data_IF_750684471359
#
_entry.id   IF_750684471359
#
_cell.length_a   1.000
_cell.length_b   1.000
_cell.length_c   1.000
_cell.angle_alpha   90.00
_cell.angle_beta   90.00
_cell.angle_gamma   90.00
#
_symmetry.space_group_name_H-M   'P 1'
#
loop_
_entity.id
_entity.type
_entity.pdbx_description
1 polymer ?
#
# COMPACT_ATOMS: atom_id res chain seq x y z
N UNK A 1 13.71 17.95 -12.26
CA UNK A 1 14.47 18.29 -11.00
C UNK A 1 13.93 17.39 -9.79
N UNK A 2 14.58 16.48 -9.70
CA UNK A 2 14.41 15.43 -8.93
C UNK A 2 13.71 16.11 -7.47
N UNK A 3 12.42 16.21 -6.52
CA UNK A 3 12.69 16.20 -4.98
C UNK A 3 13.28 15.49 -4.16
N UNK A 4 13.72 15.49 -2.76
CA UNK A 4 14.22 14.98 -1.90
C UNK A 4 13.04 14.16 -1.27
N UNK A 5 13.01 13.18 -0.82
CA UNK A 5 11.82 12.18 -0.01
C UNK A 5 11.57 13.17 0.89
N UNK A 6 12.43 13.69 1.64
CA UNK A 6 12.09 14.06 2.88
C UNK A 6 10.89 15.73 2.90
N UNK A 7 11.46 15.92 1.75
CA UNK A 7 10.74 17.18 1.33
C UNK A 7 9.38 16.56 0.60
N UNK A 8 9.24 15.23 0.17
CA UNK A 8 7.71 15.10 -0.24
C UNK A 8 6.75 14.72 0.70
N UNK A 9 7.77 13.64 1.86
CA UNK A 9 6.94 14.06 3.03
C UNK A 9 6.12 14.47 4.04
N UNK A 10 7.29 16.01 3.77
CA UNK A 10 6.73 17.04 4.48
C UNK A 10 5.95 17.58 3.96
N UNK A 11 5.93 17.87 2.50
CA UNK A 11 4.60 18.14 1.78
C UNK A 11 2.85 17.92 1.34
N UNK A 12 3.28 16.10 1.42
CA UNK A 12 2.23 14.98 1.78
C UNK A 12 1.30 15.38 3.37
N UNK A 13 2.45 15.40 4.19
CA UNK A 13 2.43 15.38 5.81
C UNK A 13 1.50 16.73 6.07
N UNK A 14 1.80 17.68 5.25
CA UNK A 14 1.15 19.44 5.49
C UNK A 14 -0.59 19.27 4.58
N UNK A 15 -0.50 18.28 3.21
CA UNK A 15 -1.66 18.55 2.87
C UNK A 15 -2.26 17.45 3.28
N UNK A 16 -2.31 16.40 4.42
CA UNK A 16 -3.03 15.52 5.51
C UNK A 16 -3.70 16.72 6.32
N UNK A 17 -2.77 17.55 7.00
CA UNK A 17 -3.58 18.30 7.84
C UNK A 17 -4.37 19.82 7.72
N UNK A 18 -4.20 19.81 6.38
CA UNK A 18 -5.06 20.57 5.64
C UNK A 18 -6.22 20.44 5.55
N UNK A 19 -6.48 18.77 4.88
CA UNK A 19 -7.58 17.87 4.28
C UNK A 19 -8.33 17.26 5.53
N UNK A 20 -7.48 17.38 7.10
CA UNK A 20 -8.19 16.93 8.05
C UNK A 20 -9.39 17.32 8.18
N UNK A 21 -10.23 16.24 8.04
CA UNK A 21 -11.88 17.00 8.45
C UNK A 21 -12.24 15.40 9.57
N UNK A 22 -12.95 15.89 10.81
CA UNK A 22 -13.03 14.32 11.44
C UNK A 22 -14.40 15.04 11.73
N UNK A 23 -15.59 14.12 11.85
CA UNK A 23 -15.59 13.05 11.17
C UNK A 23 -16.05 12.21 9.88
N UNK A 24 -15.11 12.26 9.43
CA UNK A 24 -15.01 11.53 7.65
C UNK A 24 -14.59 10.21 7.44
N UNK A 25 -15.08 9.56 6.10
CA UNK A 25 -14.30 8.15 6.10
C UNK A 25 -13.23 8.30 5.96
N UNK A 26 -12.94 9.58 5.11
CA UNK A 26 -11.22 9.24 4.76
C UNK A 26 -10.15 9.61 6.03
N UNK A 27 -11.01 10.97 7.12
CA UNK A 27 -10.23 10.75 8.04
C UNK A 27 -9.89 9.94 8.91
N UNK A 28 -10.89 8.91 9.42
CA UNK A 28 -11.02 7.74 10.08
C UNK A 28 -9.64 6.49 9.35
N UNK A 29 -10.16 6.70 8.09
CA UNK A 29 -8.95 5.86 6.99
C UNK A 29 -7.98 6.11 7.27
N UNK A 30 -7.14 7.51 7.27
CA UNK A 30 -6.09 7.95 7.38
C UNK A 30 -5.47 7.93 8.86
N UNK A 31 -6.52 7.62 9.72
CA UNK A 31 -6.01 7.37 11.34
C UNK A 31 -5.60 5.70 11.07
N UNK A 32 -6.75 4.50 10.65
CA UNK A 32 -6.68 3.18 10.46
C UNK A 32 -5.27 2.76 10.06
N UNK A 33 -4.98 3.21 8.78
CA UNK A 33 -3.82 3.20 8.51
C UNK A 33 -2.48 3.06 8.81
N UNK A 34 -2.56 4.67 9.73
CA UNK A 34 -0.88 4.99 10.48
C UNK A 34 -1.01 4.14 11.27
N UNK A 35 -2.27 3.64 12.22
CA UNK A 35 -1.76 3.19 13.30
C UNK A 35 -2.07 1.35 13.21
N UNK A 36 -2.07 1.18 12.21
CA UNK A 36 -1.86 -0.29 11.49
C UNK A 36 -0.22 -0.45 11.52
N UNK A 37 0.26 0.24 11.15
CA UNK A 37 1.60 0.21 11.22
C UNK A 37 2.68 0.96 11.98
N UNK A 38 1.91 1.68 13.40
CA UNK A 38 2.84 1.80 14.41
C UNK A 38 3.06 0.51 15.33
N UNK A 39 1.93 -0.08 15.37
CA UNK A 39 2.35 -1.54 16.09
C UNK A 39 3.68 -2.43 15.56
N UNK A 40 3.80 -2.47 14.72
CA UNK A 40 5.01 -3.18 13.84
C UNK A 40 6.57 -2.63 14.07
N UNK A 41 6.97 -1.30 13.83
CA UNK A 41 8.52 -0.88 13.75
C UNK A 41 8.73 -0.38 15.05
N UNK A 42 8.18 0.23 15.89
CA UNK A 42 8.50 1.47 16.32
C UNK A 42 8.78 3.18 15.67
N UNK A 43 8.34 2.98 14.23
CA UNK A 43 9.21 4.09 13.62
C UNK A 43 8.15 5.71 14.11
N UNK A 44 9.09 6.74 13.81
CA UNK A 44 8.81 7.57 13.68
C UNK A 44 6.85 8.05 14.29
N UNK A 45 6.61 8.51 15.15
CA UNK A 45 5.22 8.79 15.48
C UNK A 45 5.06 10.48 14.91
N UNK A 46 4.72 10.39 13.80
CA UNK A 46 3.81 11.83 13.41
C UNK A 46 2.41 11.97 13.93
N UNK A 47 2.17 13.36 14.81
CA UNK A 47 1.13 13.20 15.50
C UNK A 47 -0.31 13.99 14.51
N UNK A 48 -0.59 13.41 14.25
CA UNK A 48 -2.30 13.92 13.68
C UNK A 48 -3.01 14.29 14.85
N UNK A 49 -3.45 15.65 15.11
CA UNK A 49 -4.23 15.89 16.19
C UNK A 49 -5.85 14.07 16.12
N UNK A 50 -5.56 13.42 17.13
CA UNK A 50 -6.18 12.84 17.83
C UNK A 50 -7.48 13.07 18.24
N UNK A 51 -8.44 12.52 17.93
CA UNK A 51 -10.36 13.55 17.81
C UNK A 51 -10.49 13.14 19.50
N UNK A 52 -10.69 14.14 20.08
CA UNK A 52 -10.64 14.27 21.74
C UNK A 52 -11.88 13.95 22.07
N UNK A 53 -12.89 13.42 22.14
CA UNK A 53 -14.10 13.10 22.17
C UNK A 53 -14.70 11.77 20.77
N UNK A 54 -14.17 10.09 20.96
CA UNK A 54 -14.59 9.83 20.14
C UNK A 54 -15.97 9.09 20.19
N UNK A 55 -17.05 9.68 20.47
CA UNK A 55 -18.58 8.98 21.43
C UNK A 55 -18.98 9.59 19.68
N UNK A 56 -19.92 8.48 19.25
CA UNK A 56 -20.90 8.48 18.21
C UNK A 56 -22.07 9.13 18.42
N UNK A 57 -22.32 10.58 17.61
CA UNK A 57 -23.68 11.20 18.10
C UNK A 57 -25.04 10.23 17.85
N UNK A 58 -25.23 9.62 18.92
CA UNK A 58 -26.53 9.06 18.63
C UNK A 58 -27.37 9.50 17.40
N UNK A 59 -27.74 10.53 16.91
CA UNK A 59 -28.64 11.40 15.85
C UNK A 59 -27.74 11.31 14.69
N UNK A 60 -26.48 10.62 14.22
CA UNK A 60 -26.05 10.28 13.33
C UNK A 60 -26.29 8.65 13.05
N UNK A 61 -26.12 8.20 14.10
CA UNK A 61 -25.98 6.64 14.08
C UNK A 61 -26.59 5.68 12.46
N UNK A 62 -27.07 6.28 11.90
CA UNK A 62 -28.20 6.31 10.60
C UNK A 62 -27.55 6.82 9.55
N UNK A 63 -25.51 6.88 9.69
CA UNK A 63 -25.35 7.99 8.21
C UNK A 63 -23.89 7.00 8.13
N UNK A 64 -23.94 6.11 7.29
CA UNK A 64 -23.26 5.55 6.78
C UNK A 64 -21.17 5.96 6.56
N UNK A 65 -21.50 7.02 6.54
CA UNK A 65 -20.02 7.51 6.63
C UNK A 65 -19.66 8.04 7.88
N UNK A 66 -20.69 8.05 8.98
CA UNK A 66 -20.27 8.19 10.38
C UNK A 66 -20.02 7.06 10.61
N UNK A 67 -20.73 5.73 11.13
CA UNK A 67 -20.36 4.28 10.67
C UNK A 67 -18.76 3.90 10.62
N UNK A 68 -18.88 3.96 9.34
CA UNK A 68 -17.71 3.88 8.39
C UNK A 68 -16.22 4.85 9.23
N UNK A 69 -16.08 6.11 9.55
CA UNK A 69 -15.43 6.82 10.22
C UNK A 69 -15.24 6.52 11.85
N UNK A 70 -15.63 6.20 12.14
CA UNK A 70 -15.59 5.82 13.83
C UNK A 70 -15.56 4.33 13.91
N UNK A 71 -15.83 3.21 12.54
CA UNK A 71 -15.13 1.97 13.35
C UNK A 71 -13.87 1.87 12.69
N UNK A 72 -13.35 2.78 11.66
CA UNK A 72 -11.70 2.73 11.60
C UNK A 72 -10.88 3.37 12.80
N UNK A 73 -11.63 4.23 13.47
CA UNK A 73 -10.80 4.71 14.58
C UNK A 73 -10.83 3.69 15.81
N UNK A 74 -12.51 2.86 16.10
CA UNK A 74 -12.41 2.19 17.25
C UNK A 74 -11.19 0.90 16.63
N UNK A 75 -10.86 0.39 15.47
CA UNK A 75 -10.39 -0.67 15.34
C UNK A 75 -8.38 -0.17 15.21
N UNK A 76 -8.32 0.97 14.83
CA UNK A 76 -7.24 1.50 15.07
C UNK A 76 -7.17 1.92 16.73
N UNK A 77 -7.70 2.02 17.65
CA UNK A 77 -7.70 2.20 18.95
C UNK A 77 -8.40 0.90 19.42
N UNK A 78 -8.36 -0.30 19.97
CA UNK A 78 -9.18 -1.34 20.36
C UNK A 78 -8.84 -0.82 21.72
N UNK A 79 -8.22 -0.52 22.55
CA UNK A 79 -7.76 -0.30 24.34
C UNK A 79 -9.22 1.06 24.43
N UNK A 80 -9.61 1.94 23.76
CA UNK A 80 -10.03 2.87 23.48
C UNK A 80 -11.35 2.79 23.00
N UNK A 81 -11.93 1.39 23.10
CA UNK A 81 -13.15 1.08 22.25
C UNK A 81 -14.19 0.12 23.39
N UNK A 82 -15.20 0.63 23.98
CA UNK A 82 -16.06 0.10 25.04
C UNK A 82 -16.98 -0.59 24.45
N UNK A 83 -17.66 -1.82 25.32
CA UNK A 83 -18.78 -2.38 25.06
C UNK A 83 -19.94 -1.40 24.29
N UNK A 84 -20.62 -0.13 24.94
CA UNK A 84 -21.44 0.71 24.28
C UNK A 84 -20.72 1.21 23.26
N UNK A 85 -20.09 1.30 22.61
CA UNK A 85 -19.64 1.86 21.34
C UNK A 85 -19.85 0.80 20.07
N UNK A 86 -19.37 -0.62 20.87
CA UNK A 86 -20.11 -1.42 19.93
C UNK A 86 -21.34 -1.77 19.77
N UNK A 87 -21.85 -1.55 20.73
CA UNK A 87 -23.43 -1.53 20.57
C UNK A 87 -23.68 -0.48 19.72
N UNK A 88 -23.63 1.07 19.81
CA UNK A 88 -23.82 1.98 19.15
C UNK A 88 -23.36 1.44 17.37
N UNK A 89 -22.21 1.42 17.43
CA UNK A 89 -21.86 0.50 15.69
C UNK A 89 -22.73 -0.65 15.42
N UNK A 90 -23.22 -1.08 16.41
CA UNK A 90 -24.18 -2.45 15.51
C UNK A 90 -25.65 -1.88 15.66
N UNK A 91 -26.07 -0.98 16.26
CA UNK A 91 -27.31 -0.38 15.73
C UNK A 91 -27.27 0.21 14.91
N UNK A 92 -26.67 1.08 14.49
CA UNK A 92 -26.26 2.24 13.05
C UNK A 92 -26.01 0.80 12.02
N UNK A 93 -25.29 -0.12 12.29
CA UNK A 93 -25.05 -1.17 11.01
C UNK A 93 -26.86 -1.35 10.55
N UNK A 94 -27.62 -2.14 11.31
CA UNK A 94 -28.77 -2.81 12.15
C UNK A 94 -29.66 -1.34 10.91
N UNK A 95 -29.45 -0.53 11.35
CA UNK A 95 -30.41 0.64 10.75
C UNK A 95 -29.77 0.90 9.21
N UNK A 96 -28.51 0.80 8.73
CA UNK A 96 -28.11 0.71 7.51
C UNK A 96 -29.14 -0.51 6.81
N UNK A 97 -28.68 -1.57 7.20
CA UNK A 97 -28.80 -2.28 6.78
C UNK A 97 -30.68 -2.45 6.23
N UNK A 98 -31.47 -1.82 6.45
CA UNK A 98 -32.98 -1.39 6.45
C UNK A 98 -32.73 -0.66 4.95
N UNK A 99 -32.10 -0.09 4.60
CA UNK A 99 -31.67 0.61 3.05
C UNK A 99 -31.43 0.02 2.27
N UNK A 100 -31.43 0.44 0.51
CA UNK A 100 -31.36 -0.46 -0.15
C UNK A 100 -29.45 0.30 -0.55
N UNK A 101 -29.07 -0.42 -0.32
CA UNK A 101 -27.21 -0.16 -0.74
C UNK A 101 -26.99 -0.11 -2.32
N UNK A 102 -27.21 -0.98 -3.26
CA UNK A 102 -27.38 -0.92 -4.74
C UNK A 102 -28.65 0.05 -5.23
N UNK A 103 -28.31 1.04 -5.18
CA UNK A 103 -28.91 2.20 -5.78
C UNK A 103 -28.40 2.51 -7.12
N UNK A 104 -29.16 2.82 -8.13
CA UNK A 104 -29.10 3.51 -9.23
C UNK A 104 -28.27 4.68 -9.58
N UNK A 105 -28.93 5.84 -8.47
CA UNK A 105 -27.96 7.02 -8.26
C UNK A 105 -26.12 7.16 -8.15
N UNK A 106 -26.24 5.73 -7.59
CA UNK A 106 -24.81 5.71 -6.77
C UNK A 106 -24.26 6.44 -5.67
N UNK A 107 -25.22 7.03 -4.72
CA UNK A 107 -25.04 7.96 -3.76
C UNK A 107 -25.11 7.13 -2.52
N UNK A 108 -25.16 5.72 -2.53
CA UNK A 108 -25.10 4.71 -1.23
C UNK A 108 -23.44 4.75 -1.23
N UNK A 109 -23.17 4.13 0.12
CA UNK A 109 -22.11 4.12 0.86
C UNK A 109 -21.02 3.07 -0.30
N UNK A 110 -22.23 2.12 -0.93
CA UNK A 110 -21.51 0.72 -1.68
C UNK A 110 -20.48 1.23 -2.71
N UNK A 111 -21.17 2.86 -3.15
CA UNK A 111 -20.44 3.09 -4.56
C UNK A 111 -18.70 4.06 -3.84
N UNK A 112 -18.96 4.21 -2.74
CA UNK A 112 -17.63 5.42 -1.74
C UNK A 112 -16.79 4.05 -0.84
N UNK A 113 -15.92 3.32 -1.63
CA UNK A 113 -14.86 2.71 -1.30
C UNK A 113 -14.21 2.42 0.43
N UNK A 114 -14.28 4.01 0.20
CA UNK A 114 -13.61 3.90 1.96
C UNK A 114 -14.82 3.64 2.95
N UNK A 115 -15.88 3.98 2.63
CA UNK A 115 -17.18 4.16 3.19
C UNK A 115 -17.25 2.25 3.54
N UNK A 116 -17.53 1.69 2.70
CA UNK A 116 -17.55 0.38 2.53
C UNK A 116 -16.77 -0.50 3.54
N UNK A 117 -15.38 0.00 3.37
CA UNK A 117 -14.58 -0.74 4.26
C UNK A 117 -14.88 -0.96 5.68
N UNK A 118 -14.85 0.87 6.00
CA UNK A 118 -15.22 0.93 6.92
C UNK A 118 -16.53 0.28 7.93
N UNK A 119 -17.43 0.23 7.15
CA UNK A 119 -18.91 -0.72 7.32
C UNK A 119 -18.51 -2.04 7.22
N UNK A 120 -17.38 -2.62 6.51
CA UNK A 120 -16.82 -3.98 6.48
C UNK A 120 -16.58 -4.49 8.21
N UNK A 121 -15.38 -3.09 8.47
CA UNK A 121 -14.49 -3.44 10.05
C UNK A 121 -16.07 -3.43 10.58
N UNK A 122 -17.14 -1.79 10.84
CA UNK A 122 -18.23 -2.44 11.77
C UNK A 122 -18.64 -3.56 11.95
N UNK A 123 -19.10 -4.49 10.93
CA UNK A 123 -19.63 -5.68 10.82
C UNK A 123 -19.08 -7.09 11.25
N UNK A 124 -18.16 -6.44 10.72
CA UNK A 124 -16.47 -7.80 12.01
C UNK A 124 -16.58 -7.40 13.54
N UNK A 125 -16.09 -6.09 14.26
CA UNK A 125 -16.09 -5.53 15.35
C UNK A 125 -17.25 -6.22 15.86
N UNK A 126 -18.78 -5.78 15.38
CA UNK A 126 -20.11 -5.81 15.92
C UNK A 126 -20.74 -7.73 15.85
N UNK A 127 -19.85 -8.12 15.48
CA UNK A 127 -20.27 -9.73 14.91
C UNK A 127 -20.95 -10.48 15.88
N UNK A 128 -20.88 -10.50 17.37
CA UNK A 128 -21.07 -10.76 18.52
C UNK A 128 -22.44 -10.23 18.97
N UNK A 129 -22.93 -8.68 18.80
CA UNK A 129 -23.70 -8.67 18.97
C UNK A 129 -25.03 -8.43 17.49
N UNK A 130 -24.43 -8.40 16.05
CA UNK A 130 -25.14 -8.28 15.60
C UNK A 130 -24.86 -9.02 14.30
N UNK A 131 -24.87 -10.61 14.54
CA UNK A 131 -24.77 -11.50 13.09
C UNK A 131 -25.18 -11.25 12.11
N UNK A 132 -26.48 -10.74 11.58
CA UNK A 132 -27.34 -10.14 10.53
C UNK A 132 -26.31 -9.42 9.91
N UNK A 133 -25.72 -8.37 10.70
CA UNK A 133 -24.88 -7.41 10.28
C UNK A 133 -23.88 -8.03 9.16
N UNK A 134 -23.20 -8.94 9.55
CA UNK A 134 -21.91 -9.74 8.45
C UNK A 134 -23.28 -10.23 7.20
N UNK A 135 -23.65 -10.97 7.55
CA UNK A 135 -24.34 -12.00 6.70
C UNK A 135 -25.33 -10.78 5.30
N UNK A 136 -26.05 -9.90 5.77
CA UNK A 136 -26.21 -8.54 4.97
C UNK A 136 -25.06 -8.52 4.28
N UNK A 137 -24.12 -7.97 5.01
CA UNK A 137 -23.01 -7.23 4.15
C UNK A 137 -22.52 -8.25 2.47
N UNK A 138 -22.10 -9.76 3.37
CA UNK A 138 -21.74 -10.89 2.36
C UNK A 138 -22.75 -10.75 1.14
N UNK A 139 -23.93 -10.83 1.60
CA UNK A 139 -25.19 -10.78 0.33
C UNK A 139 -25.04 -9.79 -0.78
N UNK A 140 -24.61 -8.53 0.03
CA UNK A 140 -24.41 -6.94 -1.00
C UNK A 140 -23.11 -7.75 -1.34
N UNK A 141 -22.09 -8.07 -0.82
CA UNK A 141 -20.66 -7.67 -1.74
C UNK A 141 -20.71 -8.42 -2.92
N UNK A 142 -21.79 -10.06 -2.82
CA UNK A 142 -21.65 -11.02 -3.77
C UNK A 142 -22.85 -10.54 -4.90
N UNK A 143 -24.07 -9.61 -4.57
CA UNK A 143 -24.90 -9.07 -5.31
C UNK A 143 -24.18 -7.54 -6.20
N UNK A 144 -22.97 -7.09 -5.66
CA UNK A 144 -22.66 -5.92 -6.25
C UNK A 144 -21.32 -6.09 -6.63
N UNK A 145 -20.80 -7.30 -6.57
CA UNK A 145 -19.18 -7.26 -7.35
C UNK A 145 -19.47 -6.96 -8.86
N UNK A 146 -20.46 -7.13 -9.56
CA UNK A 146 -20.32 -6.93 -11.06
C UNK A 146 -20.11 -5.45 -10.95
N UNK A 147 -20.58 -4.63 -10.34
CA UNK A 147 -20.49 -2.94 -10.34
C UNK A 147 -19.13 -2.75 -10.21
N UNK A 148 -18.32 -3.36 -9.74
CA UNK A 148 -16.72 -2.65 -9.44
C UNK A 148 -15.69 -3.74 -10.77
N UNK A 149 -16.45 -4.16 -11.84
CA UNK A 149 -15.09 -5.09 -13.23
C UNK A 149 -15.08 -3.77 -13.91
N UNK A 150 -15.65 -2.76 -13.97
CA UNK A 150 -14.70 -2.03 -15.05
C UNK A 150 -14.55 -0.52 -14.14
N UNK A 151 -14.59 -0.22 -12.67
CA UNK A 151 -14.24 0.82 -11.86
C UNK A 151 -12.89 0.79 -11.93
N UNK A 152 -12.67 1.83 -10.89
CA UNK A 152 -10.76 2.12 -11.21
C UNK A 152 -10.00 1.00 -9.85
N UNK A 153 -8.89 0.59 -10.80
CA UNK A 153 -8.22 -0.16 -9.56
C UNK A 153 -8.29 0.37 -8.06
N UNK A 154 -7.90 1.46 -7.59
CA UNK A 154 -8.42 2.07 -6.33
C UNK A 154 -9.43 1.21 -5.37
N UNK A 155 -10.84 1.57 -6.00
CA UNK A 155 -12.16 1.31 -5.33
C UNK A 155 -12.06 -0.46 -5.80
N UNK A 156 -11.42 -1.31 -6.57
CA UNK A 156 -11.59 -2.49 -6.91
C UNK A 156 -10.64 -2.85 -5.48
N UNK A 157 -9.15 -2.76 -5.09
CA UNK A 157 -8.42 -2.96 -4.27
C UNK A 157 -8.98 -2.72 -2.69
N UNK A 158 -9.98 -1.55 -2.60
CA UNK A 158 -10.65 -1.29 -1.57
C UNK A 158 -11.68 -2.20 -1.19
N UNK A 159 -12.47 -2.61 -2.37
CA UNK A 159 -13.96 -3.26 -2.36
C UNK A 159 -13.31 -5.23 -2.02
N UNK A 160 -11.78 -5.31 -2.36
CA UNK A 160 -11.37 -6.67 -2.38
C UNK A 160 -10.66 -6.98 -1.05
N UNK A 161 -10.27 -5.72 -0.39
CA UNK A 161 -9.65 -5.91 0.84
C UNK A 161 -11.19 -5.48 2.18
N UNK A 162 -12.51 -5.16 1.79
CA UNK A 162 -13.63 -5.21 2.20
C UNK A 162 -13.83 -6.50 2.35
N UNK A 163 -13.84 -7.44 1.30
CA UNK A 163 -14.41 -8.35 1.60
C UNK A 163 -13.59 -9.44 1.78
N UNK A 164 -12.63 -9.35 2.39
CA UNK A 164 -11.85 -10.45 2.89
C UNK A 164 -12.05 -9.60 4.58
N UNK A 165 -11.96 -8.70 4.91
CA UNK A 165 -12.99 -8.33 6.44
C UNK A 165 -14.24 -9.10 6.27
N UNK A 166 -15.20 -9.25 5.39
CA UNK A 166 -15.55 -10.13 5.65
C UNK A 166 -16.32 -11.74 5.34
N UNK A 167 -15.17 -11.86 4.83
CA UNK A 167 -14.83 -13.66 4.57
C UNK A 167 -15.86 -13.60 3.07
N UNK A 168 -16.13 -13.07 2.32
CA UNK A 168 -16.62 -13.16 0.99
C UNK A 168 -14.81 -13.52 0.09
N UNK A 169 -15.51 -14.06 -0.64
CA UNK A 169 -14.01 -14.48 -1.64
C UNK A 169 -14.53 -13.45 -3.15
N UNK A 170 -13.84 -12.19 -2.87
CA UNK A 170 -13.35 -11.16 -4.36
C UNK A 170 -12.59 -11.68 -5.15
N UNK A 171 -12.77 -11.91 -6.29
CA UNK A 171 -12.30 -12.08 -7.50
C UNK A 171 -12.28 -11.09 -8.67
N UNK A 172 -10.98 -9.95 -8.46
CA UNK A 172 -10.66 -9.58 -9.27
C UNK A 172 -10.66 -10.22 -10.95
N UNK A 173 -11.69 -9.43 -11.75
CA UNK A 173 -11.21 -9.40 -13.50
C UNK A 173 -9.76 -9.00 -13.45
N UNK A 174 -9.15 -8.17 -13.10
CA UNK A 174 -8.10 -7.31 -13.09
C UNK A 174 -6.69 -7.76 -12.86
N UNK A 175 -5.73 -8.04 -13.48
CA UNK A 175 -4.21 -8.24 -13.52
C UNK A 175 -3.63 -6.82 -13.24
N UNK A 176 -2.76 -6.76 -12.30
CA UNK A 176 -2.29 -5.56 -12.15
C UNK A 176 -1.30 -5.23 -12.86
N UNK A 177 -0.76 -4.36 -13.24
CA UNK A 177 0.45 -3.67 -14.26
C UNK A 177 0.91 -2.57 -13.68
N UNK A 178 2.07 -2.74 -12.22
CA UNK A 178 2.69 -1.58 -11.72
C UNK A 178 2.78 -0.45 -12.59
N UNK A 179 3.52 -0.64 -13.88
CA UNK A 179 4.01 0.80 -14.54
C UNK A 179 2.55 1.62 -15.04
N UNK A 180 1.19 1.17 -15.30
CA UNK A 180 0.17 1.56 -15.60
C UNK A 180 -0.62 2.06 -14.34
N UNK A 181 -0.19 1.51 -12.97
CA UNK A 181 -0.79 2.39 -12.29
C UNK A 181 -0.72 3.51 -11.79
N UNK A 182 -1.94 4.33 -11.40
CA UNK A 182 -1.23 5.81 -10.53
C UNK A 182 -0.51 5.78 -9.04
N UNK A 183 -0.14 6.91 -8.52
CA UNK A 183 0.76 6.45 -7.56
C UNK A 183 0.19 6.17 -6.01
N UNK A 184 -1.19 6.43 -5.68
CA UNK A 184 -1.67 6.42 -4.74
C UNK A 184 -2.40 4.82 -4.62
N UNK A 185 -2.47 3.95 -6.07
CA UNK A 185 -3.11 2.77 -6.28
C UNK A 185 -1.98 2.20 -6.10
N UNK A 186 -0.66 2.44 -6.27
CA UNK A 186 0.98 1.62 -6.04
C UNK A 186 0.67 1.67 -4.13
N UNK A 187 0.30 2.56 -3.82
CA UNK A 187 0.37 2.63 -2.39
C UNK A 187 -0.39 1.80 -1.73
N UNK A 188 -1.73 2.08 -2.08
CA UNK A 188 -2.40 0.54 -1.69
C UNK A 188 -2.56 -0.45 -1.96
N UNK A 189 -1.68 -0.88 -2.88
CA UNK A 189 -1.33 -2.06 -3.25
C UNK A 189 -0.05 -2.89 -2.17
N UNK A 190 0.75 -2.00 -2.55
CA UNK A 190 1.97 -1.98 -1.36
C UNK A 190 1.66 -2.84 0.35
N UNK A 191 0.72 -1.20 0.78
CA UNK A 191 0.15 -1.30 1.76
C UNK A 191 -1.34 -2.99 2.12
N UNK A 192 -1.88 -3.46 0.79
CA UNK A 192 -2.67 -4.28 1.01
C UNK A 192 -1.85 -5.97 1.30
N UNK A 193 -0.35 -5.32 0.42
CA UNK A 193 0.83 -6.39 0.33
C UNK A 193 0.72 -6.73 1.68
N UNK A 194 0.68 -5.98 2.50
CA UNK A 194 1.30 -6.35 4.13
C UNK A 194 -0.04 -6.62 5.33
N UNK A 195 -0.93 -6.08 4.76
CA UNK A 195 -2.21 -6.37 5.74
C UNK A 195 -2.36 -7.25 5.63
N UNK A 196 -2.80 -7.85 4.34
CA UNK A 196 -3.95 -8.64 4.08
C UNK A 196 -3.11 -9.43 3.09
N UNK A 197 -2.22 -10.77 2.67
CA UNK A 197 -1.20 -11.58 1.84
C UNK A 197 -2.19 -12.37 1.10
N UNK A 198 -3.81 -12.40 1.34
CA UNK A 198 -4.46 -13.25 0.86
C UNK A 198 -5.17 -12.68 -0.44
N UNK A 199 -5.43 -11.34 -0.07
CA UNK A 199 -5.94 -10.49 -0.72
C UNK A 199 -5.12 -9.98 -1.80
N UNK A 200 -3.57 -9.86 -0.86
CA UNK A 200 -2.40 -9.35 -2.29
C UNK A 200 -2.19 -10.79 -3.24
N UNK A 201 -2.56 -11.46 -2.90
CA UNK A 201 -2.33 -13.07 -3.25
C UNK A 201 -3.08 -12.82 -4.79
N UNK A 202 -4.72 -12.79 -4.14
CA UNK A 202 -5.81 -12.74 -5.72
C UNK A 202 -5.56 -11.68 -6.77
N UNK A 203 -4.75 -10.50 -6.03
CA UNK A 203 -4.42 -9.68 -7.33
C UNK A 203 -3.05 -9.32 -7.71
N UNK A 204 -2.17 -10.93 -7.46
CA UNK A 204 -0.88 -10.89 -8.09
C UNK A 204 0.37 -9.82 -7.60
N UNK A 205 -0.18 -9.29 -5.78
CA UNK A 205 0.40 -8.39 -5.58
C UNK A 205 1.71 -8.92 -5.19
N UNK A 206 1.68 -10.05 -4.65
CA UNK A 206 2.84 -11.28 -3.95
C UNK A 206 4.02 -11.16 -5.00
N UNK A 207 3.46 -11.40 -6.19
CA UNK A 207 4.44 -12.05 -7.39
C UNK A 207 5.54 -10.95 -7.51
N UNK A 208 4.68 -9.83 -8.07
CA UNK A 208 5.47 -8.36 -8.13
C UNK A 208 5.47 -7.30 -6.92
N UNK A 209 5.72 -7.43 -6.04
CA UNK A 209 5.75 -6.90 -4.93
C UNK A 209 7.47 -6.19 -4.91
N UNK A 210 8.28 -6.51 -5.64
CA UNK A 210 9.75 -5.67 -5.83
C UNK A 210 9.62 -5.06 -6.69
N UNK A 211 8.95 -4.93 -7.96
CA UNK A 211 8.45 -4.25 -9.68
C UNK A 211 7.23 -3.13 -8.49
N UNK A 212 6.95 -3.59 -8.02
CA UNK A 212 5.89 -1.94 -7.31
C UNK A 212 6.13 -1.33 -6.55
N UNK A 213 7.63 -1.72 -5.44
CA UNK A 213 7.78 -0.98 -4.86
C UNK A 213 9.13 -0.30 -5.67
N UNK A 214 9.77 -0.76 -6.29
CA UNK A 214 10.72 0.05 -7.84
C UNK A 214 10.03 1.60 -8.30
N UNK A 215 8.94 0.91 -8.94
CA UNK A 215 7.98 1.88 -9.95
C UNK A 215 7.09 2.83 -8.90
N UNK A 216 6.83 2.66 -7.63
CA UNK A 216 6.23 3.44 -6.69
C UNK A 216 7.36 4.90 -6.47
N UNK A 217 8.82 4.09 -5.91
CA UNK A 217 9.75 5.36 -5.91
C UNK A 217 10.03 6.34 -6.95
N UNK A 218 9.86 5.28 -8.11
CA UNK A 218 10.40 5.85 -9.21
C UNK A 218 9.90 7.36 -9.59
N UNK A 219 8.50 7.03 -9.69
CA UNK A 219 7.35 7.76 -10.30
C UNK A 219 7.51 9.03 -8.87
N UNK A 220 7.20 8.59 -7.78
CA UNK A 220 7.01 9.81 -6.66
C UNK A 220 7.99 10.61 -6.84
N UNK A 221 9.68 10.07 -6.87
CA UNK A 221 10.72 10.77 -6.93
C UNK A 221 10.77 11.60 -8.14
N UNK A 222 10.10 11.45 -9.22
CA UNK A 222 9.89 12.07 -10.49
C UNK A 222 8.76 12.68 -10.58
N UNK A 223 7.72 12.73 -10.44
CA UNK A 223 6.34 13.07 -10.66
C UNK A 223 5.83 14.43 -9.75
N UNK A 224 5.15 15.53 -9.63
CA UNK A 224 4.71 16.40 -9.08
C UNK A 224 3.68 15.48 -8.61
N UNK A 225 2.96 15.45 -7.18
CA UNK A 225 2.32 14.68 -6.24
C UNK A 225 0.53 15.31 -7.36
N UNK A 226 -0.11 14.46 -7.82
CA UNK A 226 -1.18 14.89 -7.94
C UNK A 226 -2.28 15.30 -6.59
N UNK A 227 -2.90 17.01 -6.85
CA UNK A 227 -4.41 16.61 -6.09
C UNK A 227 -5.00 15.95 -5.72
N UNK A 228 -5.13 15.01 -4.92
CA UNK A 228 -6.00 13.66 -4.21
C UNK A 228 -6.52 14.01 -2.84
N UNK A 229 -7.46 13.21 -2.90
CA UNK A 229 -7.90 13.03 -1.72
C UNK A 229 -7.33 12.35 -0.06
N UNK A 230 -7.79 12.71 1.40
CA UNK A 230 -7.36 12.59 2.56
C UNK A 230 -6.79 11.38 2.92
N UNK A 231 -7.44 9.89 1.80
CA UNK A 231 -7.56 8.65 2.44
C UNK A 231 -6.61 8.32 1.43
N UNK A 232 -6.03 8.85 -0.04
CA UNK A 232 -5.00 8.59 -1.06
C UNK A 232 -3.69 9.42 -0.87
N UNK A 233 -3.90 10.22 0.03
CA UNK A 233 -2.58 11.04 0.87
C UNK A 233 -2.24 10.44 1.80
N UNK A 234 -2.86 9.69 2.71
CA UNK A 234 -2.84 9.07 4.01
C UNK A 234 -1.82 7.80 3.60
N UNK A 235 -2.43 7.15 2.89
CA UNK A 235 -2.09 5.66 2.16
C UNK A 235 -0.58 6.16 1.73
N UNK A 236 -0.46 7.09 0.70
CA UNK A 236 1.36 7.56 -0.26
C UNK A 236 1.97 7.62 0.78
N UNK A 237 1.40 8.68 1.80
CA UNK A 237 2.53 9.16 3.15
C UNK A 237 2.90 7.75 3.77
N UNK A 238 2.15 7.22 4.20
CA UNK A 238 2.37 6.28 5.50
C UNK A 238 3.08 5.00 4.57
N UNK A 239 3.08 4.86 3.40
CA UNK A 239 3.81 3.42 2.37
C UNK A 239 5.11 3.98 1.94
N UNK A 240 5.03 5.78 1.32
CA UNK A 240 6.64 6.33 1.69
C UNK A 240 7.26 6.25 2.46
N UNK A 241 7.10 7.07 3.67
CA UNK A 241 7.41 6.67 4.68
C UNK A 241 8.25 5.78 5.57
N UNK A 242 7.72 4.77 5.38
CA UNK A 242 7.76 3.35 5.37
C UNK A 242 8.75 2.44 4.65
N UNK A 243 9.11 3.09 3.78
CA UNK A 243 10.11 2.51 2.42
C UNK A 243 11.57 3.38 3.08
N UNK A 244 11.04 4.58 3.07
CA UNK A 244 12.01 5.35 3.39
C UNK A 244 12.95 5.07 4.69
N UNK A 245 12.12 5.20 5.78
CA UNK A 245 12.60 4.71 7.14
C UNK A 245 13.39 3.11 6.92
N UNK A 246 13.16 1.81 6.17
CA UNK A 246 13.27 1.14 6.05
C UNK A 246 14.82 1.22 5.48
N UNK A 247 14.80 1.86 4.48
CA UNK A 247 16.55 2.22 3.38
C UNK A 247 17.16 2.82 4.61
N UNK A 248 16.85 3.60 5.52
CA UNK A 248 17.73 4.20 6.72
C UNK A 248 18.20 2.91 7.40
N UNK A 249 17.24 2.53 7.96
CA UNK A 249 17.80 1.91 8.80
C UNK A 249 18.74 0.56 8.54
N UNK A 250 18.74 -0.31 7.22
CA UNK A 250 19.56 -0.93 6.33
C UNK A 250 20.30 -0.15 6.33
N UNK A 251 20.81 1.24 6.01
CA UNK A 251 22.10 2.12 5.59
C UNK A 251 22.79 1.21 7.39
N UNK A 252 21.87 2.14 8.03
CA UNK A 252 22.75 2.47 9.70
C UNK A 252 23.41 0.99 10.14
N UNK A 253 22.26 -0.21 9.65
CA UNK A 253 23.08 -1.26 9.89
C UNK A 253 24.08 -2.14 9.36
N UNK A 254 23.87 -1.74 7.79
CA UNK A 254 25.62 -1.77 7.14
C UNK A 254 25.99 -0.56 7.89
N UNK A 255 26.36 0.47 8.34
CA UNK A 255 27.55 0.91 8.83
C UNK A 255 27.47 0.23 10.54
N UNK A 256 26.52 -0.18 11.31
CA UNK A 256 26.82 -0.77 13.07
C UNK A 256 27.93 -1.78 12.46
N UNK A 257 27.46 -2.59 11.73
CA UNK A 257 27.98 -3.92 11.61
C UNK A 257 29.45 -4.11 10.78
N UNK A 258 30.69 -4.17 11.24
CA UNK A 258 31.54 -4.36 10.19
C UNK A 258 31.67 -5.26 9.64
N UNK A 259 31.06 -6.21 9.87
CA UNK A 259 30.67 -7.81 9.17
C UNK A 259 30.19 -7.72 7.62
N UNK A 260 28.73 -6.77 7.75
CA UNK A 260 28.04 -6.02 6.70
C UNK A 260 28.78 -5.22 5.59
N UNK A 261 29.42 -3.80 6.49
CA UNK A 261 30.20 -3.44 5.96
C UNK A 261 31.65 -4.15 4.41
N UNK A 262 31.68 -4.82 5.17
CA UNK A 262 32.73 -5.82 4.53
C UNK A 262 32.54 -6.57 3.36
N UNK A 263 31.27 -7.12 3.60
CA UNK A 263 30.13 -7.78 2.81
C UNK A 263 29.75 -7.26 1.50
N UNK A 264 29.63 -5.50 1.85
CA UNK A 264 28.88 -4.36 1.25
C UNK A 264 29.49 -3.76 0.19
N UNK A 265 31.13 -3.57 0.79
CA UNK A 265 32.23 -3.37 0.00
C UNK A 265 32.74 -4.62 -1.16
N UNK A 266 32.52 -5.40 -0.89
CA UNK A 266 32.98 -6.74 -1.03
C UNK A 266 31.82 -7.02 -2.58
N UNK A 267 30.95 -6.59 -2.52
CA UNK A 267 29.55 -6.56 -3.25
C UNK A 267 29.86 -5.39 -4.45
N UNK A 268 30.23 -4.29 -3.93
CA UNK A 268 30.15 -2.81 -4.74
C UNK A 268 31.63 -3.28 -5.46
N UNK A 269 32.43 -3.60 -5.04
CA UNK A 269 33.94 -3.78 -5.95
C UNK A 269 33.50 -5.10 -6.97
N UNK A 270 32.88 -6.38 -6.79
CA UNK A 270 32.24 -7.33 -7.95
C UNK A 270 31.30 -6.09 -8.72
N UNK A 271 30.17 -5.73 -8.36
CA UNK A 271 29.26 -5.17 -9.06
C UNK A 271 30.12 -3.80 -10.24
N UNK A 272 31.11 -3.04 -9.49
CA UNK A 272 31.88 -2.04 -10.22
C UNK A 272 32.61 -3.17 -11.29
N UNK A 273 33.31 -4.03 -10.85
CA UNK A 273 33.98 -5.26 -11.96
C UNK A 273 33.04 -5.79 -13.07
N UNK A 274 31.97 -5.66 -12.66
CA UNK A 274 30.51 -6.54 -13.91
C UNK A 274 30.40 -4.80 -15.10
N UNK A 275 30.13 -3.77 -14.03
CA UNK A 275 29.69 -2.91 -14.71
C UNK A 275 31.06 -2.26 -15.63
N UNK A 276 32.46 -2.01 -15.33
CA UNK A 276 33.66 -1.64 -16.44
C UNK A 276 33.51 -2.74 -17.25
N UNK A 277 33.10 -4.28 -16.88
CA UNK A 277 32.90 -5.44 -18.26
C UNK A 277 32.50 -5.19 -19.24
N UNK A 278 30.80 -4.77 -18.67
CA UNK A 278 29.63 -4.41 -19.82
C UNK A 278 30.06 -3.28 -20.32
N UNK A 279 30.71 -2.11 -19.75
CA UNK A 279 31.11 -0.70 -20.52
C UNK A 279 31.97 -1.07 -21.79
N UNK A 280 33.14 -1.33 -21.05
CA UNK A 280 34.30 -2.19 -22.11
C UNK A 280 33.69 -2.87 -23.60
N UNK A 281 32.46 -3.99 -23.10
CA UNK A 281 32.26 -4.74 -24.38
C UNK A 281 31.23 -3.79 -24.87
N UNK A 282 30.39 -2.71 -24.31
CA UNK A 282 29.50 -1.61 -25.38
C UNK A 282 30.57 -1.13 -25.96
N UNK A 283 31.93 -0.38 -25.86
CA UNK A 283 33.03 0.08 -26.48
C UNK A 283 33.77 -0.51 -27.37
N UNK A 284 33.66 -2.20 -27.30
CA UNK A 284 34.12 -2.88 -28.32
C UNK A 284 33.57 -2.89 -29.17
N UNK A 285 32.04 -2.99 -29.04
CA UNK A 285 30.99 -3.33 -30.57
C UNK A 285 30.73 -1.89 -30.53
N UNK A 286 30.69 -0.56 -30.55
CA UNK A 286 30.70 0.62 -30.80
C UNK A 286 32.07 0.65 -31.94
N UNK A 287 33.30 0.28 -31.57
CA UNK A 287 34.50 0.41 -32.46
C UNK A 287 34.13 -0.73 -33.79
N UNK A 288 33.60 -1.88 -33.25
CA UNK A 288 33.70 -2.76 -34.71
C UNK A 288 32.71 -2.50 -35.58
N UNK A 289 31.61 -1.64 -35.36
CA UNK A 289 30.03 -1.15 -36.76
C UNK A 289 28.93 -2.10 -36.28
N UNK A 290 28.23 -1.84 -36.85
CA UNK A 290 26.93 -2.61 -36.64
C UNK A 290 26.54 -3.74 -36.93
N UNK A 291 27.46 -5.10 -37.04
CA UNK A 291 27.34 -5.86 -36.99
C UNK A 291 27.75 -6.78 -35.95
N UNK A 292 28.69 -6.07 -35.58
CA UNK A 292 29.20 -7.21 -33.69
C UNK A 292 27.98 -6.75 -32.77
N UNK A 293 27.38 -5.45 -32.71
CA UNK A 293 26.50 -5.48 -32.10
C UNK A 293 25.29 -6.36 -31.92
N UNK A 294 24.79 -6.71 -33.23
CA UNK A 294 24.00 -7.94 -33.11
C UNK A 294 24.76 -9.00 -33.00
N UNK A 295 25.78 -9.41 -32.52
CA UNK A 295 26.20 -11.04 -32.20
C UNK A 295 25.92 -11.09 -30.58
N UNK A 296 26.54 -9.96 -29.80
CA UNK A 296 26.74 -9.80 -28.71
C UNK A 296 25.20 -9.90 -27.80
N UNK A 297 24.23 -9.27 -28.88
CA UNK A 297 22.90 -9.18 -28.86
C UNK A 297 21.94 -10.48 -28.79
N UNK A 298 22.64 -11.28 -29.66
CA UNK A 298 21.98 -12.80 -29.56
C UNK A 298 22.96 -13.70 -28.73
N UNK A 299 24.31 -13.72 -28.52
CA UNK A 299 24.97 -14.36 -27.98
C UNK A 299 25.61 -14.15 -26.29
N UNK A 300 24.62 -13.14 -25.85
CA UNK A 300 25.10 -12.58 -24.29
C UNK A 300 23.58 -13.11 -23.48
N UNK A 301 22.36 -13.82 -24.17
CA UNK A 301 21.43 -13.78 -23.73
C UNK A 301 22.03 -15.61 -22.88
N UNK A 302 22.78 -16.37 -23.67
CA UNK A 302 22.75 -17.54 -22.68
C UNK A 302 23.87 -17.58 -21.34
N UNK A 303 24.34 -16.47 -21.74
CA UNK A 303 25.47 -16.45 -20.68
C UNK A 303 24.99 -15.45 -19.55
N UNK A 304 24.11 -14.67 -19.70
CA UNK A 304 23.44 -13.93 -18.84
C UNK A 304 22.49 -14.88 -18.11
N UNK A 305 21.48 -16.17 -18.46
CA UNK A 305 21.03 -17.23 -17.87
C UNK A 305 21.81 -17.95 -16.85
N UNK A 306 22.99 -18.43 -17.25
CA UNK A 306 23.73 -19.17 -16.44
C UNK A 306 24.25 -18.26 -15.06
N UNK A 307 24.54 -16.99 -15.08
CA UNK A 307 24.86 -16.55 -13.91
C UNK A 307 23.10 -15.83 -12.98
N UNK A 308 22.85 -16.15 -13.77
CA UNK A 308 20.91 -15.38 -13.02
C UNK A 308 20.66 -16.46 -12.07
N UNK A 309 21.00 -18.04 -12.19
CA UNK A 309 20.63 -18.70 -11.81
C UNK A 309 21.27 -19.12 -10.56
N UNK A 310 22.56 -18.79 -10.31
CA UNK A 310 23.10 -18.86 -9.16
C UNK A 310 22.69 -17.56 -8.21
N UNK A 311 22.50 -16.78 -9.05
CA UNK A 311 22.27 -15.34 -7.98
C UNK A 311 21.02 -15.92 -7.58
N UNK A 312 19.87 -16.28 -7.91
CA UNK A 312 18.21 -16.87 -7.49
C UNK A 312 18.47 -17.48 -6.52
N UNK A 313 19.68 -19.22 -6.67
CA UNK A 313 19.60 -19.66 -5.82
C UNK A 313 20.54 -19.22 -4.25
N UNK A 314 21.35 -17.97 -4.61
CA UNK A 314 21.90 -17.52 -2.93
C UNK A 314 20.99 -16.39 -2.36
N UNK A 315 20.21 -15.82 -3.81
CA UNK A 315 18.59 -14.70 -3.43
C UNK A 315 17.58 -15.05 -2.45
N UNK A 316 17.49 -16.69 -2.43
CA UNK A 316 16.25 -17.79 -2.26
C UNK A 316 16.78 -18.21 -1.08
N UNK A 317 17.50 -17.70 -0.13
CA UNK A 317 18.29 -18.06 1.07
C UNK A 317 19.11 -16.84 2.15
N UNK A 318 18.21 -15.75 2.04
CA UNK A 318 18.63 -14.67 2.63
C UNK A 318 17.26 -13.75 2.84
N UNK A 319 17.59 -13.23 4.06
CA UNK A 319 16.33 -12.17 4.53
C UNK A 319 16.00 -11.43 3.47
N UNK A 320 14.59 -11.13 2.70
CA UNK A 320 13.83 -10.34 1.68
C UNK A 320 14.54 -9.10 2.38
N UNK A 321 15.97 -8.49 1.56
CA UNK A 321 16.35 -7.37 1.47
C UNK A 321 15.73 -6.57 0.18
N UNK A 322 15.32 -4.80 -0.21
CA UNK A 322 14.60 -4.28 -1.11
C UNK A 322 16.09 -4.41 -1.94
N UNK A 323 15.58 -4.64 -3.52
CA UNK A 323 16.28 -4.45 -5.03
C UNK A 323 17.81 -3.54 -4.66
N UNK A 324 18.96 -3.70 -4.76
CA UNK A 324 20.05 -3.26 -5.20
C UNK A 324 19.60 -2.03 -5.49
N UNK A 325 18.86 -1.60 -7.22
CA UNK A 325 18.14 -0.71 -7.88
C UNK A 325 17.18 -0.27 -6.98
N UNK A 326 16.58 -0.31 -6.16
CA UNK A 326 15.76 0.58 -4.94
C UNK A 326 16.10 1.26 -3.97
N UNK A 327 17.39 0.43 -3.88
CA UNK A 327 18.23 0.95 -2.37
C UNK A 327 19.21 2.29 -3.45
N UNK A 328 19.27 1.68 -4.41
CA UNK A 328 20.21 3.13 -4.89
C UNK A 328 19.70 3.96 -5.66
N UNK A 329 18.32 4.04 -5.96
CA UNK A 329 17.74 5.38 -6.16
C UNK A 329 17.18 5.84 -5.30
N UNK A 330 16.81 5.21 -3.82
CA UNK A 330 16.48 5.75 -2.36
C UNK A 330 17.75 6.65 -2.38
N UNK A 331 19.00 6.18 -2.38
CA UNK A 331 20.33 6.33 -1.82
C UNK A 331 20.34 7.75 -2.58
N UNK A 332 20.18 8.59 -4.02
CA UNK A 332 20.59 9.04 -4.79
C UNK A 332 19.28 10.28 -4.42
N UNK A 333 18.33 9.98 -3.61
CA UNK A 333 16.75 11.25 -3.28
C UNK A 333 17.45 11.38 -2.09
N UNK A 334 17.88 10.81 -0.91
CA UNK A 334 17.86 10.96 0.29
C UNK A 334 19.12 11.95 0.55
N UNK A 335 20.26 12.12 -0.25
CA UNK A 335 20.91 12.53 -0.39
C UNK A 335 21.07 13.94 -0.92
#
# INVERSE_FOLDING_TARGET
MHASYSRLLGDLYNSIREEWNWPTPDAGFALYIREAQIDRENHTRYEFTKPESPTIPNSRLNEAPIIASYSFFYSAYPSRTENEDRKQLARGLSSLSKRTALRADRQSFFYRPVELVGICIAARETKDQNSGGIEWLQALLREGADVYRDDTLWRNLLAGWGSAIVGVNWHPDTVITPSEMDVPEKALALWIGEQNPSVAQSYGITERFEELVECFLEQVGTQPMPQISLDKLAVTHTVLNKLVVSVIEDVVQVYRDPKRQKQAEQQRTEHQKYRRQVESAAEFCKSRGRRAYWLVRILGLPLLLGGIISIVSLYLSLPRIPSISAQQSIFAYVL
#
